data_IF_154303559233
#
_entry.id   IF_154303559233
#
_cell.length_a   1.000
_cell.length_b   1.000
_cell.length_c   1.000
_cell.angle_alpha   90.00
_cell.angle_beta   90.00
_cell.angle_gamma   90.00
#
_symmetry.space_group_name_H-M   'P 1'
#
loop_
_entity.id
_entity.type
_entity.pdbx_description
1 polymer ?
#
# COMPACT_ATOMS: atom_id res chain seq x y z
N UNK A 1 -6.67 14.29 32.16
CA UNK A 1 -5.26 13.78 32.48
C UNK A 1 -4.82 13.10 30.77
N UNK A 2 -5.65 12.26 30.59
CA UNK A 2 -5.24 11.47 29.75
C UNK A 2 -4.58 11.50 28.19
N UNK A 3 -4.98 12.75 27.66
CA UNK A 3 -5.28 13.57 26.24
C UNK A 3 -3.52 14.21 26.66
N UNK A 4 -3.11 14.59 27.96
CA UNK A 4 -1.38 15.20 27.68
C UNK A 4 -0.67 14.26 27.57
N UNK A 5 -0.94 13.18 27.78
CA UNK A 5 0.09 11.99 27.94
C UNK A 5 -0.07 11.47 26.01
N UNK A 6 -1.02 11.30 25.23
CA UNK A 6 -1.33 10.92 23.86
C UNK A 6 -0.11 11.77 23.25
N UNK A 7 -0.47 13.00 23.26
CA UNK A 7 0.36 14.24 22.90
C UNK A 7 1.59 14.09 23.00
N UNK A 8 2.36 13.52 23.89
CA UNK A 8 4.02 13.70 24.18
C UNK A 8 4.48 12.46 23.40
N UNK A 9 3.55 11.52 23.62
CA UNK A 9 3.87 10.24 22.71
C UNK A 9 4.17 10.23 21.27
N UNK A 10 3.02 11.21 20.81
CA UNK A 10 2.88 11.33 19.28
C UNK A 10 4.19 12.67 18.95
N UNK A 11 4.60 13.43 20.12
CA UNK A 11 5.52 14.00 19.41
C UNK A 11 7.05 13.57 19.39
N UNK A 12 7.02 12.55 21.06
CA UNK A 12 8.53 12.10 20.59
C UNK A 12 8.50 10.86 19.30
N UNK A 13 7.60 10.26 19.16
CA UNK A 13 7.34 9.74 17.65
C UNK A 13 7.86 10.23 16.80
N UNK A 14 7.38 11.37 16.69
CA UNK A 14 7.40 12.53 15.21
C UNK A 14 8.99 13.37 15.38
N UNK A 15 9.44 12.96 17.11
CA UNK A 15 11.10 13.88 16.98
C UNK A 15 12.28 13.15 16.33
N UNK A 16 11.85 11.83 15.94
CA UNK A 16 12.92 10.65 15.35
C UNK A 16 12.66 10.69 13.84
N UNK A 17 13.66 11.46 13.33
CA UNK A 17 13.56 11.44 11.60
C UNK A 17 13.28 10.00 10.95
N UNK A 18 14.16 8.63 11.66
CA UNK A 18 13.87 7.24 11.66
C UNK A 18 12.24 6.70 11.28
N UNK A 19 11.60 7.09 12.87
CA UNK A 19 9.99 7.54 13.32
C UNK A 19 9.18 7.99 12.32
N UNK A 20 9.85 8.98 11.80
CA UNK A 20 8.58 9.68 11.08
C UNK A 20 8.90 9.33 9.57
N UNK A 21 10.27 8.74 8.96
CA UNK A 21 10.11 8.20 7.96
C UNK A 21 9.16 7.01 7.83
N UNK A 22 9.65 6.53 8.86
CA UNK A 22 8.20 5.02 8.76
C UNK A 22 7.24 4.87 8.67
N UNK A 23 6.58 5.75 9.61
CA UNK A 23 5.44 6.47 9.97
C UNK A 23 4.85 7.07 8.45
N UNK A 24 5.59 8.12 7.85
CA UNK A 24 5.11 8.76 6.19
C UNK A 24 4.86 7.28 5.11
N UNK A 25 5.92 6.41 5.09
CA UNK A 25 5.85 5.00 4.47
C UNK A 25 4.67 4.96 4.87
N UNK A 26 4.21 4.49 5.70
CA UNK A 26 3.04 3.24 6.07
C UNK A 26 1.76 4.29 6.07
N UNK A 27 1.48 5.57 6.04
CA UNK A 27 0.77 6.32 5.77
C UNK A 27 0.44 6.40 4.38
N UNK A 28 1.60 6.64 3.26
CA UNK A 28 1.87 6.55 1.91
C UNK A 28 1.03 5.21 1.46
N UNK A 29 1.23 4.07 2.23
CA UNK A 29 0.57 2.69 2.22
C UNK A 29 -0.40 2.25 2.30
N UNK A 30 -1.18 3.03 3.42
CA UNK A 30 -2.66 2.96 3.58
C UNK A 30 -3.49 3.81 3.19
N UNK A 31 -2.71 5.12 2.06
CA UNK A 31 -3.84 5.71 1.80
C UNK A 31 -3.83 5.10 0.22
N UNK A 32 -2.76 4.53 -0.55
CA UNK A 32 -2.66 4.23 -1.16
C UNK A 32 -3.88 2.65 -1.46
N UNK A 33 -3.68 1.87 -0.51
CA UNK A 33 -4.87 0.99 -0.30
C UNK A 33 -6.24 1.22 -0.12
N UNK A 34 -6.25 2.63 0.25
CA UNK A 34 -8.09 2.79 1.27
C UNK A 34 -8.64 3.50 -0.80
N UNK A 35 -7.82 4.07 -1.42
CA UNK A 35 -8.31 5.16 -2.70
C UNK A 35 -7.66 4.46 -3.77
N UNK A 36 -7.88 3.54 -4.03
CA UNK A 36 -6.75 2.73 -5.14
C UNK A 36 -7.14 3.33 -6.45
N UNK A 37 -8.96 3.64 -7.02
CA UNK A 37 -9.13 4.33 -8.06
C UNK A 37 -9.04 5.41 -8.55
N UNK A 38 -8.26 6.27 -7.24
CA UNK A 38 -8.05 7.96 -7.56
C UNK A 38 -6.76 8.11 -7.67
N UNK A 39 -5.87 6.80 -7.17
CA UNK A 39 -4.28 7.20 -6.96
C UNK A 39 -3.84 6.35 -8.77
N UNK A 40 -4.42 5.12 -8.80
CA UNK A 40 -3.75 4.36 -9.89
C UNK A 40 -4.82 4.91 -11.31
N UNK A 41 -3.53 5.49 -12.19
CA UNK A 41 -4.20 6.05 -13.68
C UNK A 41 -4.88 5.01 -14.36
N UNK A 42 -4.80 3.50 -14.22
CA UNK A 42 -5.00 2.53 -15.09
C UNK A 42 -5.70 1.44 -13.97
N UNK A 43 -7.10 1.74 -13.29
CA UNK A 43 -7.56 0.57 -12.74
C UNK A 43 -8.20 -0.77 -13.04
N UNK A 44 -8.00 -0.65 -14.47
CA UNK A 44 -8.65 -1.95 -15.38
C UNK A 44 -7.30 -3.11 -15.16
N UNK A 45 -5.76 -1.98 -15.14
CA UNK A 45 -4.87 -2.96 -15.51
C UNK A 45 -4.22 -3.54 -13.98
N UNK A 46 -4.90 -3.83 -12.63
CA UNK A 46 -4.80 -4.42 -11.61
C UNK A 46 -5.35 -5.52 -11.85
N UNK A 47 -6.15 -5.90 -12.63
CA UNK A 47 -6.92 -6.88 -12.98
C UNK A 47 -6.33 -8.22 -14.44
N UNK A 48 -7.01 -9.35 -14.55
CA UNK A 48 -6.47 -10.07 -15.59
C UNK A 48 -6.18 -9.26 -17.54
N UNK A 49 -6.37 -7.94 -17.05
CA UNK A 49 -6.48 -7.56 -19.07
C UNK A 49 -5.14 -7.44 -19.32
N UNK A 50 -4.98 -8.12 -20.37
CA UNK A 50 -3.95 -7.84 -21.34
C UNK A 50 -4.08 -6.86 -22.48
N UNK A 51 -3.04 -6.16 -22.73
CA UNK A 51 -2.51 -5.24 -24.19
C UNK A 51 -1.26 -5.51 -24.63
N UNK A 52 -1.36 -6.31 -25.55
CA UNK A 52 0.25 -6.54 -26.48
C UNK A 52 0.96 -4.90 -27.03
N UNK A 53 -0.06 -4.74 -27.82
CA UNK A 53 0.54 -2.98 -28.11
C UNK A 53 0.93 -2.53 -27.69
N UNK A 54 1.05 -2.50 -25.37
CA UNK A 54 2.06 -1.57 -24.74
C UNK A 54 3.09 -2.74 -24.09
N UNK A 55 2.66 -3.63 -24.49
CA UNK A 55 4.36 -4.29 -23.69
C UNK A 55 5.79 -3.61 -23.47
N UNK A 56 6.02 -3.80 -22.50
CA UNK A 56 6.92 -3.63 -21.95
C UNK A 56 7.79 -1.90 -22.21
N UNK A 57 6.65 -1.06 -22.29
CA UNK A 57 6.71 0.27 -22.29
C UNK A 57 8.27 0.86 -21.46
N UNK A 58 8.74 2.09 -21.43
CA UNK A 58 9.64 2.68 -20.35
C UNK A 58 8.99 3.47 -19.59
N UNK A 59 9.40 3.88 -18.36
CA UNK A 59 8.80 4.83 -17.56
C UNK A 59 8.25 6.10 -18.16
N UNK A 60 7.56 6.85 -18.27
CA UNK A 60 6.71 7.76 -19.21
C UNK A 60 5.62 7.94 -18.97
N UNK A 61 4.60 9.31 -19.47
CA UNK A 61 3.23 9.46 -19.91
C UNK A 61 2.70 8.68 -20.99
N UNK A 62 1.65 8.10 -20.60
CA UNK A 62 0.81 7.78 -19.27
C UNK A 62 0.85 7.05 -18.23
N UNK A 63 2.30 6.14 -18.75
CA UNK A 63 2.42 4.77 -17.99
C UNK A 63 3.35 5.29 -17.38
N UNK A 64 3.26 5.54 -15.55
CA UNK A 64 4.96 6.53 -15.00
C UNK A 64 5.71 5.84 -14.69
N UNK A 65 5.08 4.11 -14.41
CA UNK A 65 6.52 3.15 -14.36
C UNK A 65 6.99 2.09 -14.82
N UNK A 66 6.12 2.65 -16.54
CA UNK A 66 5.90 1.57 -17.32
C UNK A 66 4.78 0.90 -17.81
N UNK A 67 5.26 -0.10 -18.40
CA UNK A 67 3.97 -1.30 -18.39
C UNK A 67 4.95 -3.01 -18.35
N UNK A 68 4.11 -3.85 -17.75
CA UNK A 68 4.19 -5.18 -17.95
C UNK A 68 4.57 -6.08 -19.00
N UNK A 69 5.09 -7.44 -19.05
CA UNK A 69 5.13 -8.35 -20.25
C UNK A 69 3.84 -8.26 -21.28
N UNK A 70 2.66 -8.09 -20.46
CA UNK A 70 1.27 -8.36 -21.34
C UNK A 70 0.84 -6.45 -20.90
N UNK A 71 1.67 -5.75 -20.87
CA UNK A 71 1.09 -4.65 -21.61
C UNK A 71 0.09 -3.63 -20.36
N UNK A 72 0.41 -4.16 -18.96
CA UNK A 72 -0.49 -3.44 -17.72
C UNK A 72 0.52 -2.66 -16.96
N UNK A 73 -0.56 -1.41 -16.60
CA UNK A 73 0.41 -0.47 -16.03
C UNK A 73 0.94 -1.30 -14.63
N UNK A 74 2.46 -0.68 -14.35
CA UNK A 74 2.84 -1.73 -13.14
C UNK A 74 2.68 -0.25 -12.28
N UNK A 75 2.42 1.17 -11.71
CA UNK A 75 1.89 1.61 -10.55
C UNK A 75 0.55 1.21 -10.29
N UNK A 76 -0.27 1.35 -11.02
CA UNK A 76 -1.76 0.72 -11.08
C UNK A 76 -1.44 -0.69 -10.25
N UNK A 77 -1.34 -1.87 -10.62
CA UNK A 77 -0.41 -2.61 -9.79
C UNK A 77 -0.18 -2.70 -8.81
N UNK A 78 0.74 -1.78 -8.85
CA UNK A 78 1.72 -1.65 -7.17
C UNK A 78 0.85 -0.86 -6.42
N UNK A 79 -0.09 -0.31 -6.71
CA UNK A 79 -1.46 0.64 -5.80
C UNK A 79 -2.51 -0.58 -5.50
N UNK A 80 -3.00 -1.22 -6.52
CA UNK A 80 -3.90 -2.31 -6.32
C UNK A 80 -3.12 -3.31 -4.63
N UNK A 81 -2.30 -3.69 -5.27
CA UNK A 81 -0.95 -4.56 -4.52
C UNK A 81 -0.72 -4.68 -2.96
N UNK A 82 -0.76 -3.29 -3.12
CA UNK A 82 -0.58 -3.01 -1.43
C UNK A 82 -1.76 -2.96 -0.92
N UNK A 83 -3.43 -2.36 -1.10
CA UNK A 83 -4.53 -3.09 -0.36
C UNK A 83 -4.77 -4.98 -0.59
N UNK A 84 -4.06 -5.03 -1.41
CA UNK A 84 -4.27 -6.52 -1.23
C UNK A 84 -3.29 -7.53 -0.18
N UNK A 85 -2.52 -6.86 -0.05
CA UNK A 85 -1.22 -7.26 0.79
C UNK A 85 -1.36 -7.03 2.27
N UNK A 86 -2.10 -5.48 2.12
CA UNK A 86 -2.42 -5.45 4.02
C UNK A 86 -3.88 -6.00 4.48
N UNK A 87 -4.54 -6.14 3.57
CA UNK A 87 -5.91 -7.40 3.72
C UNK A 87 -5.27 -8.48 4.24
N UNK A 88 -4.85 -8.60 3.74
CA UNK A 88 -4.41 -10.39 3.53
C UNK A 88 -3.61 -10.62 4.79
N UNK A 89 -2.53 -9.43 5.19
CA UNK A 89 -1.78 -9.52 6.59
C UNK A 89 -2.80 -9.05 7.52
N UNK A 90 -3.84 -8.50 7.47
CA UNK A 90 -4.99 -7.83 8.76
C UNK A 90 -5.38 -9.55 9.33
N UNK A 91 -5.89 -10.25 8.04
CA UNK A 91 -6.80 -11.11 8.04
C UNK A 91 -5.44 -12.37 8.71
N UNK A 92 -4.61 -12.86 8.27
CA UNK A 92 -3.69 -13.70 8.61
C UNK A 92 -3.23 -13.52 9.77
N UNK A 93 -3.09 -12.01 10.45
CA UNK A 93 -2.34 -11.54 11.95
C UNK A 93 -3.76 -11.50 12.80
N UNK A 94 -5.11 -11.62 12.49
CA UNK A 94 -6.42 -12.01 13.18
C UNK A 94 -6.39 -13.36 13.08
N UNK A 95 -6.06 -14.41 12.44
CA UNK A 95 -6.58 -15.61 12.85
C UNK A 95 -5.20 -16.20 13.67
N UNK A 96 -4.16 -15.78 13.18
CA UNK A 96 -2.97 -16.09 14.29
C UNK A 96 -3.16 -15.42 15.71
N UNK A 97 -3.94 -14.34 16.06
CA UNK A 97 -4.23 -13.81 17.59
C UNK A 97 -5.19 -14.98 17.90
N UNK A 98 -6.56 -14.61 17.05
CA UNK A 98 -7.74 -15.51 17.51
C UNK A 98 -7.16 -17.34 17.82
N UNK A 99 -6.17 -17.68 17.44
CA UNK A 99 -5.34 -19.07 17.53
C UNK A 99 -4.91 -19.29 18.41
N UNK A 100 -3.70 -18.36 18.86
CA UNK A 100 -2.71 -17.88 19.50
C UNK A 100 -2.97 -17.89 21.17
N UNK A 101 -3.84 -16.95 21.04
CA UNK A 101 -4.07 -16.18 22.42
C UNK A 101 -4.99 -17.42 23.39
N UNK A 102 -5.22 -18.04 22.60
CA UNK A 102 -6.20 -19.41 23.85
C UNK A 102 -5.03 -20.64 23.92
N UNK A 103 -4.61 -20.56 22.56
CA UNK A 103 -3.27 -21.90 22.96
C UNK A 103 -1.79 -22.01 23.56
N UNK A 104 -1.74 -20.05 23.80
CA UNK A 104 -0.87 -19.98 24.70
C UNK A 104 -0.91 -19.80 26.28
#
# INVERSE_FOLDING_TARGET
MRARRRARWLRRLLWSPLSAAGAAVVLVLVLCAATPGTIAPFPQDAGPSVHFDRTFQPPGRPHWFGTDEVGRDILSRVVFGARTSLTLTAVVLGIALAAGIPLG
#
